data_IF_750466107121
#
_entry.id   IF_750466107121
#
_cell.length_a   1.000
_cell.length_b   1.000
_cell.length_c   1.000
_cell.angle_alpha   90.00
_cell.angle_beta   90.00
_cell.angle_gamma   90.00
#
_symmetry.space_group_name_H-M   'P 1'
#
loop_
_entity.id
_entity.type
_entity.pdbx_description
1 polymer ?
#
# COMPACT_ATOMS: atom_id res chain seq x y z
N UNK A 1 4.80 19.71 16.50
CA UNK A 1 4.75 19.13 16.51
C UNK A 1 3.87 18.90 15.93
N UNK A 2 3.90 18.92 16.07
CA UNK A 2 3.71 18.21 15.69
C UNK A 2 2.83 17.60 14.77
N UNK A 3 2.18 17.98 15.09
CA UNK A 3 1.66 17.86 14.23
C UNK A 3 1.63 17.84 13.63
N UNK A 4 2.43 17.60 12.82
CA UNK A 4 3.00 17.06 11.28
C UNK A 4 2.42 15.74 11.25
N UNK A 5 2.63 14.65 12.59
CA UNK A 5 2.11 13.50 12.46
C UNK A 5 0.68 13.56 12.08
N UNK A 6 -0.16 13.93 12.48
CA UNK A 6 -1.16 14.19 12.47
C UNK A 6 -1.86 13.89 10.80
N UNK A 7 -0.96 14.78 9.98
CA UNK A 7 -1.52 14.64 8.68
C UNK A 7 -1.14 13.36 8.54
N UNK A 8 -0.24 12.72 8.75
CA UNK A 8 0.24 11.32 7.98
C UNK A 8 -0.75 10.04 8.47
N UNK A 9 -1.74 10.90 8.06
CA UNK A 9 -2.86 9.65 8.54
C UNK A 9 -2.69 8.36 7.87
N UNK A 10 -1.90 7.60 6.99
CA UNK A 10 -1.87 6.84 6.22
C UNK A 10 -1.56 5.68 7.07
N UNK A 11 -2.39 4.54 6.83
CA UNK A 11 -2.37 3.26 7.22
C UNK A 11 -1.60 2.24 6.57
N UNK A 12 -0.60 1.66 6.16
CA UNK A 12 0.27 0.72 5.64
C UNK A 12 -0.54 -0.53 5.67
N UNK A 13 -1.08 -1.07 4.44
CA UNK A 13 -1.28 -2.29 4.23
C UNK A 13 -0.43 -3.65 4.25
N UNK A 14 0.52 -3.00 3.22
CA UNK A 14 1.85 -4.46 2.96
C UNK A 14 2.78 -3.29 2.13
N UNK A 15 4.16 -3.91 2.73
CA UNK A 15 5.13 -3.34 1.43
C UNK A 15 6.54 -4.26 1.45
N UNK A 16 7.38 -3.98 0.72
CA UNK A 16 8.36 -4.90 0.32
C UNK A 16 9.68 -3.84 0.46
N UNK A 17 10.76 -4.63 1.02
CA UNK A 17 12.12 -3.59 0.89
C UNK A 17 13.30 -4.65 0.02
N UNK A 18 13.96 -4.35 -1.06
CA UNK A 18 14.55 -5.09 -1.62
C UNK A 18 16.19 -5.02 -0.82
N UNK A 19 16.51 -4.32 0.01
CA UNK A 19 17.21 -4.27 0.90
C UNK A 19 17.48 -4.66 1.84
N UNK A 20 16.35 -5.21 2.49
CA UNK A 20 15.99 -6.18 3.74
C UNK A 20 15.81 -7.78 3.38
N UNK A 21 15.62 -7.63 1.81
CA UNK A 21 14.25 -8.52 1.61
C UNK A 21 13.41 -9.38 1.88
N UNK A 22 12.91 -8.47 2.51
CA UNK A 22 11.76 -8.37 2.87
C UNK A 22 10.34 -7.93 2.78
N UNK A 23 8.94 -8.65 3.43
CA UNK A 23 7.84 -8.44 2.99
C UNK A 23 6.95 -7.97 4.04
N UNK A 24 6.50 -6.93 4.46
CA UNK A 24 5.30 -6.72 5.39
C UNK A 24 4.16 -7.11 4.99
N UNK A 25 3.52 -7.65 5.80
CA UNK A 25 1.72 -7.50 5.91
C UNK A 25 1.25 -7.01 6.82
N UNK A 26 -0.01 -6.16 7.09
CA UNK A 26 -0.36 -5.21 8.20
C UNK A 26 -1.75 -6.25 8.97
N UNK A 27 -0.99 -6.60 10.22
CA UNK A 27 -1.91 -7.50 10.90
C UNK A 27 -3.43 -7.13 10.75
N UNK A 28 -3.69 -5.69 11.15
CA UNK A 28 -4.71 -5.03 10.99
C UNK A 28 -5.37 -5.54 9.73
N UNK A 29 -5.25 -6.22 8.40
CA UNK A 29 -5.78 -6.18 7.63
C UNK A 29 -6.03 -8.00 7.34
N UNK A 30 -5.78 -8.40 8.41
CA UNK A 30 -5.54 -10.20 8.86
C UNK A 30 -7.28 -10.74 8.08
N UNK A 31 -8.30 -10.27 7.85
CA UNK A 31 -9.76 -11.01 7.35
C UNK A 31 -9.54 -10.86 5.75
N UNK A 32 -8.91 -10.18 5.30
CA UNK A 32 -8.63 -10.06 3.74
C UNK A 32 -8.45 -11.40 3.28
N UNK A 33 -8.98 -11.58 2.48
CA UNK A 33 -8.65 -12.92 1.65
C UNK A 33 -7.34 -13.48 1.21
N UNK A 34 -7.04 -14.66 1.93
CA UNK A 34 -5.59 -15.27 1.09
C UNK A 34 -5.77 -14.81 -0.29
N UNK A 35 -6.26 -15.37 -1.18
CA UNK A 35 -6.20 -14.97 -2.19
C UNK A 35 -5.57 -13.66 -2.34
N UNK A 36 -6.07 -12.60 -1.96
CA UNK A 36 -5.89 -10.96 -1.91
C UNK A 36 -4.50 -10.80 -1.44
N UNK A 37 -4.56 -11.45 -0.45
CA UNK A 37 -2.68 -11.19 0.34
C UNK A 37 -1.83 -12.06 -0.57
N UNK A 38 -2.05 -12.57 -1.41
CA UNK A 38 -0.82 -13.40 -2.32
C UNK A 38 -0.48 -12.55 -3.37
N UNK A 39 -1.99 -11.78 -3.95
CA UNK A 39 -1.81 -10.99 -5.03
C UNK A 39 -1.22 -9.63 -4.81
N UNK A 40 -0.99 -9.33 -3.27
CA UNK A 40 -0.44 -7.93 -3.03
C UNK A 40 1.19 -8.31 -2.97
N UNK A 41 1.59 -9.82 -2.34
CA UNK A 41 2.74 -9.85 -1.99
C UNK A 41 3.01 -10.32 -3.33
N UNK A 42 2.67 -10.74 -4.16
CA UNK A 42 3.74 -11.06 -5.83
C UNK A 42 3.86 -9.69 -5.94
N UNK A 43 2.89 -8.76 -6.13
CA UNK A 43 2.61 -7.15 -6.91
C UNK A 43 4.22 -6.69 -6.10
N UNK A 44 4.01 -6.51 -4.45
CA UNK A 44 5.18 -6.18 -4.10
C UNK A 44 6.67 -6.56 -4.27
N UNK A 45 6.46 -7.88 -4.04
CA UNK A 45 7.69 -8.51 -4.69
C UNK A 45 8.44 -8.41 -6.09
N UNK A 46 7.72 -8.69 -6.72
CA UNK A 46 7.67 -8.39 -8.40
C UNK A 46 8.16 -7.01 -8.28
N UNK A 47 7.53 -6.13 -7.69
CA UNK A 47 8.27 -4.27 -7.77
C UNK A 47 9.71 -4.73 -7.51
N UNK A 48 9.84 -4.77 -6.15
CA UNK A 48 11.46 -4.85 -5.77
C UNK A 48 12.62 -5.80 -6.49
N UNK A 49 12.00 -6.80 -7.21
CA UNK A 49 12.93 -7.67 -7.78
C UNK A 49 13.35 -6.87 -9.42
N UNK A 50 12.14 -6.20 -10.01
CA UNK A 50 12.60 -5.60 -11.26
C UNK A 50 12.95 -4.20 -10.92
N UNK A 51 12.83 -3.74 -10.25
CA UNK A 51 13.35 -2.05 -9.68
C UNK A 51 14.35 -1.71 -8.42
N UNK A 52 13.61 -2.95 -7.47
CA UNK A 52 14.78 -2.36 -6.42
C UNK A 52 14.01 -1.51 -5.47
N UNK A 53 14.89 -0.78 -4.52
CA UNK A 53 13.97 -0.17 -3.71
C UNK A 53 13.18 -0.51 -2.41
N UNK A 54 12.11 0.42 -2.17
CA UNK A 54 11.15 0.01 -1.23
C UNK A 54 9.50 0.09 -2.02
N UNK A 55 8.63 -0.44 -1.80
CA UNK A 55 6.70 -0.19 -2.49
C UNK A 55 6.85 -0.26 -1.17
N UNK A 56 5.74 0.25 -0.98
CA UNK A 56 4.66 0.55 0.26
C UNK A 56 2.97 0.72 -0.39
N UNK A 57 2.36 -0.12 0.23
CA UNK A 57 0.65 -0.02 -0.13
C UNK A 57 0.09 0.78 1.24
N UNK A 58 -0.44 1.93 1.04
CA UNK A 58 -1.02 2.14 2.28
C UNK A 58 -2.48 2.93 1.66
N UNK A 59 -3.03 2.84 2.99
CA UNK A 59 -4.33 3.83 2.61
C UNK A 59 -4.52 5.03 3.48
N UNK A 60 -4.82 6.30 2.35
CA UNK A 60 -4.53 7.55 3.15
C UNK A 60 -5.85 8.09 3.47
N UNK A 61 -5.57 9.38 4.07
CA UNK A 61 -6.80 9.45 4.57
C UNK A 61 -8.57 9.33 4.53
N UNK A 62 -8.34 9.53 2.72
CA UNK A 62 -9.39 9.42 2.27
C UNK A 62 -9.87 7.57 2.41
N UNK A 63 -8.96 7.16 2.57
CA UNK A 63 -9.56 5.31 2.53
C UNK A 63 -8.82 4.94 0.69
N UNK A 64 -8.32 5.51 0.29
CA UNK A 64 -7.92 5.32 -1.22
C UNK A 64 -6.42 4.32 -1.04
N UNK A 65 -5.96 3.16 -1.43
CA UNK A 65 -5.20 2.75 -1.60
C UNK A 65 -4.05 3.48 -2.57
N UNK A 66 -3.04 4.03 -2.05
CA UNK A 66 -2.32 4.56 -2.70
C UNK A 66 -0.82 3.63 -2.53
N UNK A 67 0.30 4.22 -4.00
CA UNK A 67 1.24 3.58 -3.89
C UNK A 67 2.66 4.26 -3.67
N UNK A 68 3.32 4.02 -2.47
CA UNK A 68 4.78 4.71 -2.72
C UNK A 68 6.21 3.96 -2.85
N UNK A 69 6.83 4.40 -3.01
CA UNK A 69 8.24 3.98 -3.94
C UNK A 69 9.31 5.02 -2.68
N UNK A 70 10.16 4.03 -2.45
CA UNK A 70 11.75 4.87 -1.92
C UNK A 70 12.36 4.36 -2.26
N UNK A 71 13.73 4.67 -2.07
CA UNK A 71 15.37 4.19 -2.47
C UNK A 71 16.11 4.96 -1.12
N UNK A 72 17.30 3.72 -1.38
CA UNK A 72 18.00 4.44 -0.14
C UNK A 72 18.78 5.35 -0.86
N UNK A 73 19.24 6.41 -0.22
CA UNK A 73 20.34 7.49 -0.97
C UNK A 73 21.51 6.99 -1.73
N UNK A 74 21.74 5.88 -1.53
CA UNK A 74 23.52 5.74 -1.77
C UNK A 74 23.30 4.94 -2.98
N UNK A 75 21.67 4.36 -3.14
CA UNK A 75 21.10 3.70 -4.08
C UNK A 75 21.25 4.23 -5.75
N UNK A 76 22.27 4.31 -5.97
CA UNK A 76 22.54 5.10 -7.08
C UNK A 76 22.49 4.01 -8.47
N UNK A 77 21.73 2.76 -8.48
CA UNK A 77 21.29 2.04 -9.21
C UNK A 77 19.78 2.03 -10.14
N UNK A 78 19.14 2.58 -8.61
CA UNK A 78 17.41 2.75 -8.80
C UNK A 78 16.94 3.67 -9.53
N UNK A 79 16.23 3.26 -10.54
CA UNK A 79 15.93 3.86 -11.89
C UNK A 79 14.39 4.61 -11.54
N UNK A 80 14.51 5.81 -10.88
CA UNK A 80 13.09 6.28 -10.58
C UNK A 80 11.65 6.35 -11.77
N UNK A 81 12.52 6.53 -13.37
CA UNK A 81 11.69 6.75 -14.63
C UNK A 81 10.91 5.27 -14.54
N UNK A 82 12.12 4.45 -14.22
CA UNK A 82 11.29 2.75 -14.50
C UNK A 82 10.58 2.30 -13.35
N UNK A 83 10.38 2.80 -12.39
CA UNK A 83 9.90 2.48 -11.17
C UNK A 83 8.47 3.45 -11.11
N UNK A 84 8.39 4.63 -11.60
CA UNK A 84 7.34 5.47 -12.18
C UNK A 84 6.39 4.71 -12.75
N UNK A 85 6.99 3.89 -13.89
CA UNK A 85 6.67 3.22 -15.37
C UNK A 85 5.91 2.05 -14.64
N UNK A 86 6.22 1.46 -13.94
CA UNK A 86 6.08 -0.02 -13.21
C UNK A 86 4.66 0.54 -12.20
N UNK A 87 4.84 1.66 -11.16
CA UNK A 87 3.34 1.74 -10.52
C UNK A 87 2.41 2.27 -11.80
N UNK A 88 2.53 2.82 -12.65
CA UNK A 88 1.64 3.19 -13.45
C UNK A 88 0.84 1.73 -14.17
N UNK A 89 1.94 0.94 -14.75
CA UNK A 89 1.45 -0.63 -14.99
C UNK A 89 0.83 -1.23 -14.07
N UNK A 90 1.47 -1.11 -12.81
CA UNK A 90 0.25 -1.74 -11.25
C UNK A 90 -0.88 -1.22 -11.44
N UNK A 91 -0.51 -0.10 -11.52
CA UNK A 91 -2.35 0.68 -11.49
C UNK A 91 -3.34 0.47 -12.17
N UNK A 92 -2.77 0.16 -13.50
CA UNK A 92 -3.49 0.00 -14.53
C UNK A 92 -3.97 -1.51 -14.48
N UNK A 93 -3.21 -2.31 -14.40
CA UNK A 93 -3.80 -3.81 -14.65
C UNK A 93 -4.36 -4.04 -13.28
N UNK A 94 -3.98 -3.55 -11.91
CA UNK A 94 -4.79 -4.25 -10.98
C UNK A 94 -5.71 -2.69 -10.54
N UNK A 95 -6.55 -2.38 -11.23
CA UNK A 95 -7.14 -0.97 -10.69
C UNK A 95 -8.44 -1.97 -9.79
N UNK A 96 -8.66 -3.30 -10.52
CA UNK A 96 -9.87 -3.26 -9.59
C UNK A 96 -9.79 -3.64 -8.50
N UNK A 97 -8.95 -4.97 -8.63
CA UNK A 97 -8.32 -4.85 -7.00
C UNK A 97 -7.74 -3.82 -6.05
N UNK A 98 -6.77 -2.48 -6.66
CA UNK A 98 -7.24 -1.67 -5.46
C UNK A 98 -8.07 -0.73 -5.41
N UNK A 99 -9.57 -0.55 -6.29
CA UNK A 99 -10.98 -0.21 -5.94
C UNK A 99 -11.45 -0.95 -4.90
N UNK A 100 -11.35 -2.12 -5.37
CA UNK A 100 -12.25 -3.07 -3.95
C UNK A 100 -11.14 -2.91 -2.50
N UNK A 101 -9.83 -3.16 -2.33
CA UNK A 101 -9.83 -2.94 -1.42
C UNK A 101 -9.80 -1.44 -0.78
N UNK A 102 -9.74 -0.35 -1.30
CA UNK A 102 -10.08 1.11 -0.81
C UNK A 102 -11.32 1.23 -0.80
N UNK A 103 -12.74 0.14 -0.99
CA UNK A 103 -14.16 0.27 -0.63
C UNK A 103 -14.17 -0.79 0.26
N UNK A 104 -12.90 -2.08 0.71
CA UNK A 104 -13.17 -2.34 1.39
C UNK A 104 -12.71 -1.49 3.24
N UNK A 105 -11.71 -1.24 2.59
CA UNK A 105 -10.63 0.02 3.83
C UNK A 105 -12.32 1.11 4.48
N UNK A 106 -12.79 1.57 3.32
CA UNK A 106 -14.12 2.51 3.76
C UNK A 106 -15.24 2.12 4.27
N UNK A 107 -15.58 0.54 3.89
CA UNK A 107 -16.78 0.35 4.39
C UNK A 107 -16.60 -0.51 5.42
N UNK A 108 -15.31 -1.13 5.81
CA UNK A 108 -15.17 -2.25 7.21
C UNK A 108 -14.34 -1.70 8.22
N UNK A 109 -13.13 -0.52 7.83
CA UNK A 109 -12.87 -0.01 8.82
C UNK A 109 -13.17 1.69 9.14
N UNK A 110 -13.36 2.39 8.02
CA UNK A 110 -13.89 4.08 8.22
C UNK A 110 -15.36 3.58 8.70
N UNK A 111 -16.03 2.89 7.88
CA UNK A 111 -17.24 1.94 8.16
C UNK A 111 -17.81 2.17 9.55
N UNK A 112 -16.98 1.22 10.08
CA UNK A 112 -17.35 0.47 11.65
C UNK A 112 -17.55 2.39 12.71
N UNK A 113 -16.96 3.65 12.32
CA UNK A 113 -16.74 4.76 13.11
C UNK A 113 -18.29 5.21 12.40
N UNK A 114 -18.51 4.97 11.20
CA UNK A 114 -20.17 5.59 10.80
C UNK A 114 -21.25 5.21 11.22
N UNK A 115 -20.66 3.70 11.37
CA UNK A 115 -21.61 2.83 11.86
C UNK A 115 -22.72 2.80 13.07
N UNK A 116 -21.08 3.29 13.69
CA UNK A 116 -21.68 3.66 15.35
C UNK A 116 -22.32 4.70 15.39
N UNK A 117 -22.40 5.76 14.71
CA UNK A 117 -22.95 7.06 14.77
C UNK A 117 -24.47 6.95 14.36
N UNK A 118 -24.54 6.05 12.98
CA UNK A 118 -25.80 6.15 12.62
C UNK A 118 -26.50 5.10 12.80
N UNK A 119 -26.13 3.98 14.29
CA UNK A 119 -26.74 3.44 14.61
C UNK A 119 -27.86 3.74 16.15
N UNK A 120 -27.61 5.23 16.10
CA UNK A 120 -28.16 6.25 17.21
C UNK A 120 -29.67 5.90 17.50
#
# INVERSE_FOLDING_TARGET
>A
MVMCGTMEEKIVLCGANAYDRKYYFNQKFDKIPDSIKDELHIICVLFTEEVGGIITLAFNEEGTLVIETNAAEEDFYYDEISSGLLVREIRRKKQELFESLSLYYKVVILGEDIGSLLDE
#
